data_IF_894317788363
#
_entry.id   IF_894317788363
#
_cell.length_a   1.000
_cell.length_b   1.000
_cell.length_c   1.000
_cell.angle_alpha   90.00
_cell.angle_beta   90.00
_cell.angle_gamma   90.00
#
_symmetry.space_group_name_H-M   'P 1'
#
loop_
_entity.id
_entity.type
_entity.pdbx_description
1 polymer ?
#
# COMPACT_ATOMS: atom_id res chain seq x y z
N UNK A 1 14.11 -11.15 -20.72
CA UNK A 1 13.95 -9.72 -19.96
C UNK A 1 12.76 -10.19 -18.94
N UNK A 2 13.17 -9.55 -17.84
CA UNK A 2 11.75 -9.71 -16.83
C UNK A 2 11.00 -8.85 -16.90
N UNK A 3 9.74 -8.98 -16.83
CA UNK A 3 8.21 -8.29 -16.80
C UNK A 3 8.48 -6.55 -16.42
N UNK A 4 9.65 -6.19 -15.23
CA UNK A 4 10.38 -4.92 -15.56
C UNK A 4 11.23 -4.30 -16.10
N UNK A 5 11.95 -4.88 -16.82
CA UNK A 5 12.74 -4.52 -17.67
C UNK A 5 11.72 -4.03 -19.18
N UNK A 6 10.97 -4.86 -19.55
CA UNK A 6 9.91 -4.89 -20.80
C UNK A 6 9.38 -3.72 -20.35
N UNK A 7 8.68 -3.30 -19.28
CA UNK A 7 8.04 -2.10 -18.86
C UNK A 7 8.86 -0.81 -19.45
N UNK A 8 9.79 -0.93 -18.50
CA UNK A 8 10.82 -0.19 -18.61
C UNK A 8 11.58 0.23 -19.57
N UNK A 9 11.87 -0.65 -21.02
CA UNK A 9 11.84 -0.93 -22.24
C UNK A 9 11.63 0.09 -22.82
N UNK A 10 10.17 -0.31 -22.82
CA UNK A 10 8.96 0.57 -23.80
C UNK A 10 9.04 1.92 -23.70
N UNK A 11 8.93 1.94 -22.12
CA UNK A 11 9.06 3.73 -21.63
C UNK A 11 10.31 4.24 -21.77
N UNK A 12 11.05 4.17 -22.63
CA UNK A 12 13.16 4.04 -22.68
C UNK A 12 12.54 3.87 -23.89
N UNK A 13 11.57 3.98 -25.25
CA UNK A 13 11.14 3.86 -26.57
C UNK A 13 12.82 2.57 -27.07
N UNK A 14 13.13 1.85 -26.07
CA UNK A 14 14.25 0.85 -26.52
C UNK A 14 13.88 -0.60 -26.53
N UNK A 15 14.06 -1.26 -27.48
CA UNK A 15 13.78 -2.94 -28.02
C UNK A 15 14.49 -3.66 -26.15
N UNK A 16 15.21 -3.52 -26.06
CA UNK A 16 15.82 -4.55 -24.79
C UNK A 16 16.42 -3.05 -23.65
N UNK A 17 16.57 -3.93 -22.49
CA UNK A 17 17.41 -2.85 -21.65
C UNK A 17 17.97 -4.25 -20.66
N UNK A 18 19.02 -3.60 -19.69
CA UNK A 18 19.52 -4.33 -18.67
C UNK A 18 19.55 -3.88 -17.59
N UNK A 19 19.64 -4.78 -16.45
CA UNK A 19 19.77 -4.72 -14.77
C UNK A 19 20.78 -3.57 -14.61
N UNK A 20 21.43 -2.78 -13.99
CA UNK A 20 22.36 -1.46 -13.95
C UNK A 20 22.11 -0.15 -15.15
N UNK A 21 21.43 -0.44 -16.32
CA UNK A 21 21.73 0.63 -17.09
C UNK A 21 20.63 1.79 -16.85
N UNK A 22 21.49 3.00 -16.99
CA UNK A 22 20.59 4.55 -16.59
C UNK A 22 19.98 4.78 -18.11
N UNK A 23 18.53 4.66 -17.79
CA UNK A 23 17.19 5.20 -18.52
C UNK A 23 16.94 6.42 -18.62
N UNK A 24 16.42 7.05 -19.94
CA UNK A 24 15.42 8.24 -19.72
C UNK A 24 14.04 7.41 -20.39
N UNK A 25 13.10 7.49 -19.09
CA UNK A 25 11.57 7.02 -19.31
C UNK A 25 10.44 7.68 -19.49
N UNK A 26 9.33 7.61 -20.38
CA UNK A 26 7.97 8.36 -19.85
C UNK A 26 7.37 7.63 -18.95
N UNK A 27 6.61 8.67 -18.05
CA UNK A 27 5.79 7.87 -17.05
C UNK A 27 4.26 8.33 -17.40
N UNK A 28 3.35 7.75 -17.06
CA UNK A 28 2.36 7.66 -17.36
C UNK A 28 1.49 8.30 -16.20
N UNK A 29 2.08 8.30 -14.66
CA UNK A 29 1.28 9.00 -14.01
C UNK A 29 2.48 9.58 -13.02
N UNK A 30 1.82 10.93 -12.45
CA UNK A 30 3.06 11.35 -11.50
C UNK A 30 1.87 11.74 -10.61
N UNK A 31 2.08 10.78 -9.27
CA UNK A 31 1.47 10.93 -8.31
C UNK A 31 1.87 11.94 -7.15
N UNK A 32 1.31 12.56 -6.18
CA UNK A 32 2.00 13.37 -4.94
C UNK A 32 0.59 13.89 -3.77
N UNK A 33 0.67 13.59 -2.85
CA UNK A 33 0.03 13.79 -1.81
C UNK A 33 0.17 15.02 -0.90
N UNK A 34 -0.42 15.49 0.04
CA UNK A 34 -0.75 16.67 0.79
C UNK A 34 0.43 16.86 2.02
N UNK A 35 1.56 15.90 1.96
CA UNK A 35 2.87 15.81 2.66
C UNK A 35 4.05 16.31 1.65
N UNK A 36 3.93 15.83 -0.06
CA UNK A 36 4.88 15.85 -0.62
C UNK A 36 5.31 16.67 -1.84
N UNK A 37 3.58 16.66 -2.27
CA UNK A 37 2.89 17.91 -3.10
C UNK A 37 3.84 19.22 -2.93
N UNK A 38 3.01 20.23 -1.28
CA UNK A 38 3.64 21.23 -1.86
C UNK A 38 5.09 21.70 -1.51
N UNK A 39 5.95 20.51 -1.08
CA UNK A 39 7.37 20.97 -1.61
C UNK A 39 7.28 20.09 -3.18
N UNK A 40 6.78 19.25 -3.99
CA UNK A 40 7.19 19.55 -5.15
C UNK A 40 6.23 20.72 -5.97
N UNK A 41 5.36 21.08 -5.61
CA UNK A 41 4.70 22.54 -6.42
C UNK A 41 6.23 23.76 -6.06
N UNK A 42 6.61 23.73 -5.06
CA UNK A 42 8.01 24.77 -5.00
C UNK A 42 8.76 24.61 -5.88
N UNK A 43 9.73 23.18 -5.66
CA UNK A 43 10.28 23.22 -6.80
C UNK A 43 9.86 23.01 -8.12
N UNK A 44 8.95 22.89 -8.80
CA UNK A 44 8.30 22.91 -10.31
C UNK A 44 8.11 24.35 -10.21
N UNK A 45 7.68 25.33 -9.43
CA UNK A 45 7.45 26.49 -9.53
C UNK A 45 9.17 27.47 -9.64
N UNK A 46 10.04 26.89 -9.30
CA UNK A 46 11.52 27.54 -9.20
C UNK A 46 11.86 27.27 -10.79
N UNK A 47 11.46 26.21 -11.67
CA UNK A 47 11.87 25.44 -12.74
C UNK A 47 11.12 26.82 -14.22
N UNK A 48 10.28 27.78 -13.54
CA UNK A 48 9.74 28.79 -14.67
C UNK A 48 8.98 28.15 -15.99
N UNK A 49 8.82 26.89 -15.59
CA UNK A 49 7.74 26.35 -17.28
C UNK A 49 6.39 26.96 -16.70
N UNK A 50 5.81 26.76 -17.55
CA UNK A 50 4.20 27.66 -17.94
C UNK A 50 2.98 26.56 -17.75
N UNK A 51 3.02 25.69 -17.72
CA UNK A 51 2.81 24.84 -17.58
C UNK A 51 2.90 23.02 -17.29
N UNK A 52 1.92 22.29 -16.46
CA UNK A 52 2.30 20.83 -16.61
C UNK A 52 2.67 19.78 -17.92
N UNK A 53 3.28 19.00 -17.84
CA UNK A 53 3.37 18.38 -19.40
C UNK A 53 2.45 17.68 -19.39
N UNK A 54 1.68 17.19 -19.11
CA UNK A 54 -0.04 16.33 -18.88
C UNK A 54 -0.69 17.09 -17.62
N UNK A 55 -1.89 17.07 -18.03
CA UNK A 55 -3.43 17.36 -17.21
C UNK A 55 -3.64 16.17 -16.90
N UNK A 56 -3.96 15.32 -17.13
CA UNK A 56 -4.12 13.59 -17.06
C UNK A 56 -3.58 12.97 -16.53
N UNK A 57 -2.03 13.17 -16.32
CA UNK A 57 -0.85 12.24 -15.96
C UNK A 57 0.03 12.73 -14.56
N UNK A 58 -0.83 13.93 -14.39
CA UNK A 58 -0.72 13.91 -12.78
C UNK A 58 -1.81 13.40 -11.37
N UNK A 59 -1.76 13.18 -10.47
CA UNK A 59 -2.47 12.53 -9.38
C UNK A 59 -2.03 13.41 -8.24
N UNK A 60 -3.22 14.48 -7.47
CA UNK A 60 -2.60 15.18 -6.22
C UNK A 60 -3.55 14.43 -5.61
N UNK A 61 -3.38 13.92 -4.57
CA UNK A 61 -4.64 12.88 -3.61
C UNK A 61 -3.84 13.29 -2.10
N UNK A 62 -5.04 14.71 -1.55
CA UNK A 62 -4.55 14.89 -0.16
C UNK A 62 -4.86 13.81 1.19
N UNK A 63 -4.71 12.67 1.10
CA UNK A 63 -4.94 11.96 2.28
C UNK A 63 -4.48 11.77 3.52
N UNK A 64 -3.03 12.31 3.78
CA UNK A 64 -2.66 11.87 4.78
C UNK A 64 -3.51 12.86 6.13
N UNK A 65 -3.20 14.19 5.85
CA UNK A 65 -4.33 15.34 6.87
C UNK A 65 -5.46 15.35 6.82
N UNK A 66 -6.27 15.07 5.63
CA UNK A 66 -7.90 14.58 5.52
C UNK A 66 -8.68 14.63 6.48
N UNK A 67 -9.33 14.85 6.83
CA UNK A 67 -9.95 15.94 7.17
C UNK A 67 -8.49 16.51 8.22
N UNK A 68 -8.60 17.74 7.87
CA UNK A 68 -7.24 18.84 8.35
C UNK A 68 -6.88 18.42 9.79
N UNK A 69 -5.80 18.27 10.39
CA UNK A 69 -5.42 17.98 12.18
C UNK A 69 -5.17 19.61 12.54
N UNK A 70 -4.42 20.71 11.82
CA UNK A 70 -4.27 21.85 11.67
C UNK A 70 -4.04 22.51 10.75
N UNK A 71 -3.67 24.06 11.06
CA UNK A 71 -3.44 25.06 10.21
C UNK A 71 -1.86 24.79 8.98
N UNK A 72 -1.22 23.98 9.61
CA UNK A 72 -0.09 23.73 8.29
C UNK A 72 -0.50 22.54 7.88
N UNK A 73 -1.38 21.82 7.92
CA UNK A 73 -2.38 20.96 7.01
C UNK A 73 -3.36 21.40 6.44
N UNK A 74 -3.96 22.52 6.86
CA UNK A 74 -5.03 23.19 6.27
C UNK A 74 -4.29 24.20 4.86
N UNK A 75 -3.27 24.63 4.94
CA UNK A 75 -1.84 25.26 4.28
C UNK A 75 -1.79 24.59 3.00
N UNK A 76 -1.25 22.97 3.71
CA UNK A 76 -0.78 22.09 2.47
C UNK A 76 -1.55 21.85 1.62
N UNK A 77 -2.96 21.58 2.33
CA UNK A 77 -4.03 21.07 1.17
C UNK A 77 -4.62 21.98 0.07
N UNK A 78 -4.98 23.36 0.70
CA UNK A 78 -5.11 24.00 -0.06
C UNK A 78 -3.97 24.76 -1.08
N UNK A 79 -2.86 24.67 -1.05
CA UNK A 79 -1.53 24.50 -1.79
C UNK A 79 -1.80 23.71 -3.01
N UNK A 80 -2.19 22.17 -2.76
CA UNK A 80 -2.62 20.95 -3.73
C UNK A 80 -3.85 21.41 -4.92
N UNK A 81 -4.57 22.54 -3.98
CA UNK A 81 -6.23 22.69 -4.60
C UNK A 81 -5.64 23.42 -5.22
N UNK A 82 -4.91 24.60 -4.75
CA UNK A 82 -4.87 25.78 -5.94
C UNK A 82 -4.04 25.86 -6.80
N UNK A 83 -3.16 24.62 -6.77
CA UNK A 83 -2.29 23.86 -8.03
C UNK A 83 -3.12 23.47 -9.02
N UNK A 84 -3.85 23.13 -8.69
CA UNK A 84 -4.92 21.28 -9.52
C UNK A 84 -5.37 22.62 -10.29
N UNK A 85 -5.87 23.66 -9.78
CA UNK A 85 -6.93 25.17 -10.42
C UNK A 85 -6.13 25.33 -10.95
N UNK A 86 -5.14 26.35 -11.07
CA UNK A 86 -4.57 26.57 -11.75
C UNK A 86 -4.11 25.73 -13.04
N UNK A 87 -3.54 24.88 -12.94
CA UNK A 87 -3.03 24.07 -14.21
C UNK A 87 -4.31 22.94 -14.81
N UNK A 88 -5.47 22.92 -14.27
CA UNK A 88 -6.27 22.49 -14.61
C UNK A 88 -6.01 20.71 -14.57
N UNK A 89 -5.50 20.24 -13.08
CA UNK A 89 -5.38 19.19 -13.34
C UNK A 89 -6.89 18.64 -13.51
N UNK A 90 -6.79 16.97 -13.92
CA UNK A 90 -7.83 16.08 -13.97
C UNK A 90 -8.02 15.22 -13.10
N UNK A 91 -6.40 14.68 -12.05
CA UNK A 91 -6.77 13.79 -10.90
C UNK A 91 -6.67 14.50 -9.82
N UNK A 92 -7.43 15.22 -9.25
CA UNK A 92 -7.53 16.02 -8.21
C UNK A 92 -8.75 15.65 -7.55
N UNK A 93 -8.38 14.80 -6.33
CA UNK A 93 -9.58 14.88 -5.20
C UNK A 93 -9.49 15.27 -3.50
N UNK A 94 -10.60 16.40 -4.01
CA UNK A 94 -10.60 16.73 -2.53
C UNK A 94 -11.29 15.98 -1.49
N UNK A 95 -11.58 16.63 -0.41
CA UNK A 95 -12.28 15.96 1.05
C UNK A 95 -13.67 15.89 0.51
N UNK A 96 -14.06 14.67 1.13
CA UNK A 96 -15.15 13.55 0.79
C UNK A 96 -15.19 12.99 -1.17
N UNK A 97 -14.69 12.82 -1.90
CA UNK A 97 -14.05 12.04 -2.73
C UNK A 97 -12.88 11.57 -2.75
N UNK A 98 -11.61 11.78 -1.87
CA UNK A 98 -10.48 11.25 -1.48
C UNK A 98 -10.90 9.94 -1.21
N UNK A 99 -9.63 9.13 -1.15
CA UNK A 99 -9.50 7.93 -0.32
C UNK A 99 -7.89 7.87 -0.77
N UNK A 100 -7.37 6.99 0.21
CA UNK A 100 -6.23 6.35 0.16
C UNK A 100 -5.54 6.27 -1.12
N UNK A 101 -4.28 7.02 -1.72
CA UNK A 101 -3.95 7.08 -3.45
C UNK A 101 -3.48 6.18 -3.42
N UNK A 102 -3.23 4.65 -2.83
CA UNK A 102 -2.84 3.49 -3.75
C UNK A 102 -3.94 2.71 -3.40
N UNK A 103 -5.02 3.05 -2.49
CA UNK A 103 -6.08 2.42 -2.99
C UNK A 103 -6.76 3.42 -4.29
N UNK A 104 -7.09 4.45 -4.19
CA UNK A 104 -7.61 5.51 -4.95
C UNK A 104 -7.38 5.24 -6.37
N UNK A 105 -6.21 5.31 -7.04
CA UNK A 105 -5.66 5.16 -8.54
C UNK A 105 -6.21 3.86 -8.89
N UNK A 106 -5.42 2.70 -8.53
CA UNK A 106 -6.69 1.45 -9.01
C UNK A 106 -7.43 1.46 -8.90
N UNK A 107 -8.83 2.14 -8.14
CA UNK A 107 -10.12 1.89 -8.06
C UNK A 107 -10.67 2.62 -8.98
N UNK A 108 -10.39 3.90 -9.22
CA UNK A 108 -10.65 5.00 -10.25
C UNK A 108 -10.06 4.55 -11.81
N UNK A 109 -9.48 3.24 -11.91
CA UNK A 109 -9.02 2.81 -13.30
C UNK A 109 -7.95 4.01 -13.71
N UNK A 110 -7.20 4.87 -13.09
CA UNK A 110 -6.28 5.49 -13.75
C UNK A 110 -4.83 4.84 -13.58
N UNK A 111 -4.28 4.14 -12.68
CA UNK A 111 -3.09 3.35 -12.84
C UNK A 111 -3.80 2.03 -13.53
N UNK A 112 -2.88 1.36 -14.52
CA UNK A 112 -3.82 0.63 -15.52
C UNK A 112 -2.47 -0.38 -15.78
N UNK A 113 -2.56 -2.22 -15.90
CA UNK A 113 -1.49 -2.69 -16.41
C UNK A 113 -0.51 -2.09 -17.50
N UNK A 114 0.73 -2.26 -17.44
CA UNK A 114 2.09 -2.17 -18.19
C UNK A 114 2.61 -0.50 -17.75
N UNK A 115 1.65 0.24 -17.18
CA UNK A 115 1.98 1.69 -16.79
C UNK A 115 3.51 1.73 -16.12
N UNK A 116 4.17 3.12 -16.33
CA UNK A 116 5.51 3.24 -15.30
C UNK A 116 4.49 4.50 -14.66
N UNK A 117 4.76 4.24 -13.45
CA UNK A 117 4.14 5.38 -12.81
C UNK A 117 5.15 5.87 -11.29
N UNK A 118 5.44 7.03 -11.26
CA UNK A 118 6.03 7.34 -10.06
C UNK A 118 5.21 8.22 -9.66
N UNK A 119 5.49 8.43 -7.53
CA UNK A 119 4.91 8.85 -6.96
C UNK A 119 5.93 9.33 -5.80
N UNK A 120 5.37 10.83 -5.26
CA UNK A 120 6.54 11.26 -4.49
C UNK A 120 5.49 10.93 -2.80
N UNK A 121 5.47 8.86 -2.65
CA UNK A 121 5.15 8.40 -1.89
C UNK A 121 5.99 6.54 -1.99
N UNK A 122 6.39 6.43 -0.96
CA UNK A 122 7.35 5.38 -0.75
C UNK A 122 6.46 4.03 -0.99
N UNK A 123 5.32 3.98 -0.80
CA UNK A 123 4.84 2.70 -1.54
C UNK A 123 3.81 2.88 -2.72
N UNK A 124 4.23 3.55 -3.37
CA UNK A 124 3.66 3.88 -4.77
C UNK A 124 3.59 2.48 -5.42
N UNK A 125 4.90 1.53 -4.83
CA UNK A 125 5.12 0.03 -5.53
C UNK A 125 4.07 -0.48 -5.44
N UNK A 126 3.16 -0.26 -4.41
CA UNK A 126 1.24 -1.22 -4.55
C UNK A 126 1.11 -1.59 -5.67
N UNK A 127 1.37 -0.30 -7.10
CA UNK A 127 0.76 -0.55 -8.28
C UNK A 127 1.34 -1.66 -9.18
N UNK A 128 2.25 -2.40 -8.45
CA UNK A 128 3.13 -3.70 -9.15
C UNK A 128 2.07 -4.60 -9.35
N UNK A 129 1.01 -4.67 -8.66
CA UNK A 129 0.21 -5.77 -8.09
C UNK A 129 -1.02 -5.44 -9.49
N UNK A 130 -0.61 -4.92 -10.60
CA UNK A 130 -1.44 -4.60 -11.47
C UNK A 130 -0.86 -4.91 -12.38
N UNK A 131 0.46 -5.33 -12.31
CA UNK A 131 1.82 -5.49 -13.23
C UNK A 131 2.11 -4.44 -13.65
N UNK A 132 2.11 -2.90 -13.14
CA UNK A 132 2.56 -1.81 -13.20
C UNK A 132 4.14 -1.59 -13.15
N UNK A 133 5.12 -0.97 -13.15
CA UNK A 133 6.07 -0.29 -12.84
C UNK A 133 6.42 0.77 -12.08
N UNK A 134 6.26 0.66 -10.61
CA UNK A 134 5.66 1.50 -10.06
C UNK A 134 6.74 1.92 -8.85
N UNK A 135 7.16 2.87 -8.67
CA UNK A 135 8.48 3.48 -7.35
C UNK A 135 7.95 4.60 -7.04
N UNK A 136 8.48 4.85 -5.50
CA UNK A 136 8.48 6.07 -4.89
C UNK A 136 9.61 6.72 -5.68
N UNK A 137 9.14 8.31 -5.16
CA UNK A 137 10.58 9.22 -5.25
C UNK A 137 10.51 10.37 -4.82
N UNK A 138 11.49 11.06 -4.83
CA UNK A 138 11.52 12.60 -4.00
C UNK A 138 10.52 13.25 -4.63
N UNK A 139 10.19 14.44 -4.22
CA UNK A 139 9.66 15.68 -4.45
C UNK A 139 10.32 16.38 -5.51
N UNK A 140 11.36 16.84 -5.68
CA UNK A 140 12.49 17.04 -6.56
C UNK A 140 12.04 16.08 -7.88
N UNK A 141 12.06 14.83 -8.21
CA UNK A 141 11.73 14.21 -8.87
C UNK A 141 10.43 14.57 -9.84
N UNK A 142 9.92 14.39 -8.68
CA UNK A 142 8.48 14.62 -9.06
C UNK A 142 7.99 16.01 -9.79
N UNK A 143 8.64 16.81 -9.26
CA UNK A 143 8.50 18.11 -9.51
C UNK A 143 8.96 18.03 -11.10
N UNK A 144 10.28 17.69 -11.49
CA UNK A 144 11.07 17.41 -12.69
C UNK A 144 9.75 16.73 -13.85
N UNK A 145 9.34 15.51 -12.92
CA UNK A 145 8.36 14.73 -14.12
C UNK A 145 6.90 15.13 -14.33
N UNK A 146 6.56 16.11 -13.80
CA UNK A 146 5.22 16.89 -13.74
C UNK A 146 5.65 18.38 -14.92
N UNK A 147 7.12 18.65 -14.48
CA UNK A 147 7.20 19.63 -15.68
C UNK A 147 7.43 18.85 -17.14
N UNK A 148 7.87 17.35 -17.27
CA UNK A 148 8.81 17.17 -18.67
C UNK A 148 8.33 15.85 -18.62
N UNK A 149 7.20 15.42 -18.48
CA UNK A 149 6.54 13.99 -18.40
C UNK A 149 7.64 12.55 -18.49
N UNK A 150 8.88 12.60 -17.88
CA UNK A 150 9.65 11.97 -17.79
C UNK A 150 10.81 12.07 -16.62
N UNK A 151 11.23 10.52 -16.20
CA UNK A 151 12.12 10.56 -14.73
C UNK A 151 13.50 9.56 -15.94
N UNK A 152 14.44 9.65 -14.70
CA UNK A 152 15.71 8.92 -15.04
C UNK A 152 15.63 7.73 -14.05
N UNK A 153 15.68 6.36 -14.37
CA UNK A 153 15.94 5.53 -13.72
C UNK A 153 17.21 4.47 -13.94
N UNK A 154 17.54 4.02 -12.88
CA UNK A 154 18.29 2.85 -13.18
C UNK A 154 17.67 1.40 -13.26
N UNK A 155 17.60 0.77 -14.10
CA UNK A 155 17.10 -0.52 -14.37
C UNK A 155 17.28 -1.46 -13.30
N UNK A 156 16.40 -1.96 -12.61
CA UNK A 156 16.74 -2.77 -11.36
C UNK A 156 17.05 -4.54 -11.90
N UNK A 157 17.78 -5.03 -11.20
CA UNK A 157 17.74 -6.63 -10.50
C UNK A 157 16.62 -6.85 -10.56
N UNK A 158 16.55 -8.21 -10.83
CA UNK A 158 14.91 -8.93 -9.95
C UNK A 158 15.08 -10.13 -9.24
N UNK A 159 14.62 -10.23 -7.95
CA UNK A 159 14.38 -11.19 -7.11
C UNK A 159 13.32 -11.89 -7.86
N UNK A 160 13.00 -13.23 -7.96
CA UNK A 160 11.56 -14.31 -8.13
C UNK A 160 11.61 -14.64 -6.93
N UNK A 161 10.40 -14.32 -6.22
CA UNK A 161 9.66 -15.29 -5.07
C UNK A 161 8.32 -16.47 -5.56
N UNK A 162 8.76 -17.29 -5.48
CA UNK A 162 7.64 -18.58 -5.72
C UNK A 162 6.72 -19.04 -4.69
N UNK A 163 5.50 -18.89 -4.72
CA UNK A 163 4.85 -19.11 -3.52
C UNK A 163 3.99 -20.16 -4.37
N UNK A 164 4.33 -21.28 -3.18
CA UNK A 164 3.46 -23.00 -3.50
C UNK A 164 2.99 -23.50 -2.28
N UNK A 165 1.87 -24.30 -2.86
CA UNK A 165 1.02 -25.36 -1.56
C UNK A 165 -0.09 -24.56 -1.63
N UNK A 166 -0.55 -24.55 0.08
CA UNK A 166 -1.98 -24.17 -0.01
C UNK A 166 -1.82 -23.02 1.60
N UNK A 167 -2.54 -22.17 1.38
CA UNK A 167 -2.75 -20.98 2.49
C UNK A 167 -3.18 -21.74 3.54
N UNK A 168 -3.33 -21.85 5.08
CA UNK A 168 -3.59 -21.92 5.62
C UNK A 168 -5.28 -20.98 5.95
N UNK A 169 -6.40 -21.32 6.93
CA UNK A 169 -6.92 -20.26 7.25
C UNK A 169 -6.43 -19.24 7.64
N UNK A 170 -7.53 -17.83 7.72
CA UNK A 170 -6.84 -16.82 8.25
C UNK A 170 -5.25 -15.87 7.59
N UNK A 171 -4.93 -16.68 6.50
CA UNK A 171 -3.50 -16.41 6.11
C UNK A 171 -3.78 -15.99 4.69
N UNK A 172 -3.71 -14.32 4.70
CA UNK A 172 -3.34 -13.87 3.07
C UNK A 172 -2.42 -13.06 2.62
N UNK A 173 -2.08 -12.06 1.53
CA UNK A 173 -1.08 -11.85 1.38
C UNK A 173 -0.78 -10.87 2.32
N UNK A 174 -1.17 -10.20 3.29
CA UNK A 174 -0.05 -9.86 4.17
C UNK A 174 0.79 -10.74 5.43
N UNK A 175 0.09 -12.12 5.47
CA UNK A 175 1.03 -12.97 6.34
C UNK A 175 2.26 -13.37 5.17
N UNK A 176 1.95 -13.79 4.12
CA UNK A 176 2.90 -14.00 2.94
C UNK A 176 3.86 -12.92 3.09
N UNK A 177 3.74 -11.62 2.63
CA UNK A 177 5.10 -10.18 2.72
C UNK A 177 5.46 -9.99 4.00
N UNK A 178 4.99 -10.37 4.88
CA UNK A 178 5.12 -10.56 6.30
C UNK A 178 6.16 -11.75 6.64
N UNK A 179 5.92 -12.46 6.13
CA UNK A 179 7.28 -13.94 6.07
C UNK A 179 8.29 -13.71 5.20
N UNK A 180 7.86 -13.48 3.83
CA UNK A 180 8.77 -13.06 3.02
C UNK A 180 9.68 -11.78 3.75
N UNK A 181 9.60 -10.69 4.29
CA UNK A 181 10.38 -9.76 4.78
C UNK A 181 11.23 -10.31 6.20
N UNK A 182 10.73 -11.09 7.02
CA UNK A 182 10.72 -11.80 8.04
C UNK A 182 12.17 -12.75 7.42
N UNK A 183 12.38 -13.31 6.31
CA UNK A 183 12.91 -14.36 5.90
C UNK A 183 14.54 -13.24 5.37
N UNK A 184 14.03 -12.27 4.54
CA UNK A 184 14.93 -11.61 3.66
C UNK A 184 15.30 -10.30 4.09
N UNK A 185 14.82 -9.88 5.45
CA UNK A 185 15.05 -8.74 6.20
C UNK A 185 14.81 -7.33 5.57
N UNK A 186 15.01 -6.08 6.12
CA UNK A 186 14.58 -4.62 5.62
C UNK A 186 15.68 -4.44 4.34
N UNK A 187 16.58 -5.06 3.93
CA UNK A 187 17.52 -4.43 2.88
C UNK A 187 17.72 -5.67 2.76
N UNK A 188 17.08 -6.95 2.42
CA UNK A 188 17.03 -7.89 1.17
C UNK A 188 16.69 -8.02 -0.13
N UNK A 189 16.54 -6.77 -0.84
CA UNK A 189 16.09 -5.99 -1.73
C UNK A 189 16.42 -5.05 -2.41
N UNK A 190 17.55 -4.52 -1.42
CA UNK A 190 17.84 -3.16 -1.67
C UNK A 190 17.94 -2.66 -3.16
N UNK A 191 17.42 -1.69 -3.96
CA UNK A 191 17.09 -1.38 -4.80
C UNK A 191 16.98 -2.76 -6.53
N UNK A 192 16.54 -3.58 -5.76
CA UNK A 192 15.91 -5.04 -7.25
C UNK A 192 14.39 -4.65 -6.98
N UNK A 193 13.91 -5.05 -8.11
CA UNK A 193 12.10 -5.26 -8.35
C UNK A 193 12.46 -6.58 -7.56
N UNK A 194 10.91 -7.07 -6.53
CA UNK A 194 10.49 -8.35 -6.05
C UNK A 194 9.37 -8.83 -6.97
N UNK A 195 9.51 -10.34 -8.02
CA UNK A 195 8.91 -10.43 -8.53
C UNK A 195 7.92 -11.74 -8.04
N UNK A 196 6.69 -11.44 -7.67
CA UNK A 196 6.12 -12.61 -7.03
C UNK A 196 5.20 -13.34 -7.53
N UNK A 197 5.25 -14.63 -7.46
CA UNK A 197 5.05 -15.90 -8.66
C UNK A 197 4.47 -17.04 -7.61
N UNK A 198 4.07 -17.55 -8.31
CA UNK A 198 3.65 -19.14 -8.02
C UNK A 198 2.14 -19.44 -7.59
N UNK A 199 1.66 -20.68 -7.49
CA UNK A 199 0.48 -21.03 -7.73
C UNK A 199 -0.14 -20.27 -6.97
N UNK A 200 -0.42 -19.60 -5.31
CA UNK A 200 -0.56 -19.49 -4.44
C UNK A 200 -1.01 -18.05 -5.12
N UNK A 201 -0.62 -17.11 -5.72
CA UNK A 201 -0.40 -16.11 -5.91
C UNK A 201 -1.69 -15.67 -7.33
N UNK A 202 -1.38 -17.32 -8.31
CA UNK A 202 -2.33 -17.09 -9.05
C UNK A 202 -3.79 -17.16 -8.73
N UNK A 203 -3.98 -17.64 -7.56
CA UNK A 203 -5.37 -17.34 -6.90
C UNK A 203 -5.67 -16.59 -5.84
N UNK A 204 -5.03 -16.05 -5.48
CA UNK A 204 -4.80 -14.18 -4.56
C UNK A 204 -5.20 -13.73 -5.34
N UNK A 205 -6.71 -13.02 -4.18
CA UNK A 205 -7.19 -12.02 -4.74
C UNK A 205 -6.32 -10.90 -5.05
N UNK A 206 -7.11 -9.68 -5.89
CA UNK A 206 -6.33 -8.52 -5.96
C UNK A 206 -5.92 -7.87 -4.97
N UNK A 207 -6.66 -7.79 -3.89
CA UNK A 207 -6.38 -7.15 -2.59
C UNK A 207 -5.14 -7.68 -1.72
N UNK A 208 -5.44 -9.16 -2.09
CA UNK A 208 -3.78 -9.65 -1.29
C UNK A 208 -2.58 -9.45 -2.33
N UNK A 209 -2.23 -9.32 -3.55
CA UNK A 209 -1.85 -8.90 -4.37
C UNK A 209 -1.06 -7.55 -4.20
N UNK A 210 -2.20 -6.45 -3.95
CA UNK A 210 -1.91 -4.92 -3.53
C UNK A 210 -0.94 -4.89 -1.99
N UNK A 211 -1.83 -5.85 -1.14
CA UNK A 211 -0.85 -6.21 -0.02
C UNK A 211 0.16 -6.40 -0.44
N UNK A 212 1.10 -7.15 -0.62
CA UNK A 212 2.06 -8.10 -1.21
C UNK A 212 2.94 -6.76 -2.07
N UNK A 213 2.70 -6.36 -3.03
CA UNK A 213 3.49 -5.45 -3.58
C UNK A 213 3.32 -3.73 -2.87
N UNK A 214 2.51 -3.36 -1.99
CA UNK A 214 2.61 -2.38 -1.12
C UNK A 214 3.94 -2.63 -0.14
N UNK A 215 4.31 -3.38 0.42
CA UNK A 215 5.31 -3.82 1.82
C UNK A 215 6.32 -4.23 0.82
N UNK A 216 6.40 -4.39 -0.63
CA UNK A 216 8.16 -4.28 -0.76
C UNK A 216 9.14 -3.72 -0.35
N UNK A 217 9.09 -2.21 -0.26
CA UNK A 217 9.72 -1.26 -0.01
C UNK A 217 10.31 -1.43 1.10
N UNK A 218 9.45 -2.05 2.29
CA UNK A 218 9.84 -2.46 3.87
C UNK A 218 11.27 -3.76 3.33
N UNK A 219 10.91 -4.22 2.50
CA UNK A 219 12.52 -4.96 2.34
C UNK A 219 13.37 -4.35 1.25
N UNK A 220 13.29 -3.10 1.16
CA UNK A 220 14.36 -2.52 0.81
C UNK A 220 13.89 -2.31 -0.95
N UNK A 221 12.97 -3.05 -1.59
CA UNK A 221 12.86 -3.24 -2.89
C UNK A 221 12.61 -2.01 -3.87
N UNK A 222 12.76 -1.61 -4.79
CA UNK A 222 12.71 -0.11 -5.89
C UNK A 222 11.09 -0.26 -6.30
N UNK A 223 10.83 -1.95 -6.43
CA UNK A 223 9.39 -2.28 -6.81
C UNK A 223 8.71 -3.71 -6.50
N UNK A 224 7.59 -3.55 -6.06
CA UNK A 224 7.34 -5.28 -6.23
C UNK A 224 5.98 -5.69 -6.96
N UNK A 225 6.27 -6.51 -7.88
CA UNK A 225 5.61 -6.53 -8.98
C UNK A 225 5.11 -8.07 -9.60
N UNK A 226 3.64 -8.02 -9.70
CA UNK A 226 2.92 -9.54 -10.04
C UNK A 226 2.90 -9.33 -11.87
N UNK A 227 2.89 -10.18 -12.43
CA UNK A 227 2.45 -10.66 -13.56
C UNK A 227 0.80 -10.58 -14.18
N UNK A 228 0.39 -9.77 -14.28
CA UNK A 228 -1.09 -9.98 -14.81
C UNK A 228 -1.85 -11.03 -15.30
N UNK A 229 -2.63 -11.36 -15.00
CA UNK A 229 -3.66 -12.92 -15.14
C UNK A 229 -4.91 -12.48 -15.43
N UNK A 230 -5.75 -13.16 -15.22
CA UNK A 230 -7.65 -13.46 -15.67
C UNK A 230 -7.89 -12.42 -14.32
N UNK A 231 -7.26 -12.93 -13.12
CA UNK A 231 -7.90 -11.92 -11.76
C UNK A 231 -7.44 -10.55 -12.02
N UNK A 232 -6.41 -10.33 -12.51
CA UNK A 232 -6.06 -8.70 -12.73
C UNK A 232 -6.70 -8.06 -13.85
N UNK A 233 -7.09 -8.99 -15.57
CA UNK A 233 -7.93 -8.56 -15.91
C UNK A 233 -9.74 -8.40 -15.34
N UNK A 234 -10.11 -8.90 -14.55
CA UNK A 234 -11.20 -9.36 -14.17
C UNK A 234 -11.28 -7.69 -12.78
N UNK A 235 -10.57 -7.58 -12.45
CA UNK A 235 -10.38 -6.00 -11.86
C UNK A 235 -10.38 -4.85 -12.53
N UNK A 236 -9.64 -5.16 -13.58
CA UNK A 236 -9.15 -4.00 -14.62
C UNK A 236 -10.17 -3.35 -15.43
N UNK A 237 -10.97 -4.36 -16.10
CA UNK A 237 -11.61 -4.41 -17.51
C UNK A 237 -12.95 -3.25 -17.44
N UNK A 238 -13.22 -3.22 -16.13
CA UNK A 238 -14.68 -2.48 -15.70
C UNK A 238 -14.05 -1.21 -15.12
N UNK A 239 -12.78 -0.59 -14.94
CA UNK A 239 -12.31 0.68 -14.30
C UNK A 239 -11.69 1.38 -15.15
N UNK A 240 -10.83 0.26 -16.22
CA UNK A 240 -10.19 1.11 -17.20
C UNK A 240 -10.66 1.97 -18.31
N UNK A 241 -10.39 3.37 -18.72
CA UNK A 241 -10.51 4.20 -18.99
C UNK A 241 -10.04 4.30 -20.40
N UNK A 242 -9.18 3.89 -20.63
CA UNK A 242 -7.92 3.40 -22.09
C UNK A 242 -7.44 2.67 -21.89
N UNK A 243 -6.75 2.07 -23.01
CA UNK A 243 -5.55 0.99 -23.22
C UNK A 243 -5.04 0.99 -22.46
N UNK A 244 -4.52 -0.43 -22.40
CA UNK A 244 -3.57 -1.11 -21.62
C UNK A 244 -3.06 -2.85 -21.82
N UNK A 245 -1.61 -3.11 -21.41
CA UNK A 245 -1.17 -4.17 -22.03
C UNK A 245 -0.39 -4.42 -21.16
N UNK A 246 -0.63 -6.20 -20.92
CA UNK A 246 0.05 -6.81 -20.12
C UNK A 246 1.18 -7.62 -20.85
N UNK A 247 2.45 -7.36 -19.61
CA UNK A 247 3.85 -7.64 -19.96
C UNK A 247 3.90 -9.07 -19.28
N UNK A 248 4.71 -9.75 -19.50
CA UNK A 248 5.29 -11.21 -18.70
C UNK A 248 6.38 -11.02 -19.15
N UNK A 249 6.91 -12.00 -17.98
CA UNK A 249 8.62 -11.87 -17.86
C UNK A 249 9.25 -13.32 -19.14
N UNK A 250 10.10 -13.01 -19.68
CA UNK A 250 10.60 -13.91 -20.52
C UNK A 250 10.74 -15.01 -20.23
N UNK A 251 10.38 -16.22 -20.90
CA UNK A 251 11.07 -17.67 -20.52
C UNK A 251 12.26 -18.02 -19.67
N UNK A 252 13.19 -17.39 -20.47
CA UNK A 252 15.04 -17.42 -19.93
C UNK A 252 14.96 -15.69 -19.58
N UNK A 253 14.21 -15.35 -18.94
CA UNK A 253 14.70 -14.22 -18.19
C UNK A 253 15.56 -14.49 -17.06
N UNK A 254 16.89 -13.63 -16.98
CA UNK A 254 17.44 -13.82 -15.73
C UNK A 254 17.18 -13.14 -14.36
N UNK A 255 17.34 -13.55 -13.40
CA UNK A 255 17.00 -13.35 -11.96
C UNK A 255 17.70 -13.67 -11.27
N UNK A 256 18.41 -12.05 -10.41
CA UNK A 256 19.44 -11.86 -9.36
C UNK A 256 19.47 -12.84 -8.41
N UNK A 257 18.19 -13.62 -7.72
CA UNK A 257 17.99 -14.52 -6.88
C UNK A 257 16.71 -15.55 -6.90
N UNK A 258 16.38 -16.54 -6.72
CA UNK A 258 15.02 -17.25 -6.69
C UNK A 258 15.23 -17.47 -5.11
N UNK A 259 13.41 -17.56 -4.91
CA UNK A 259 13.29 -17.61 -3.51
C UNK A 259 12.03 -18.53 -3.51
N UNK A 260 11.62 -19.39 -3.11
CA UNK A 260 10.86 -20.56 -3.48
C UNK A 260 10.29 -20.77 -1.65
N UNK A 261 8.79 -21.01 -1.56
CA UNK A 261 7.81 -20.74 -0.14
C UNK A 261 6.93 -21.81 -0.04
N UNK A 262 6.54 -22.75 0.48
CA UNK A 262 5.83 -23.63 1.36
C UNK A 262 5.18 -22.94 1.88
N UNK A 263 3.60 -22.32 1.66
CA UNK A 263 2.47 -21.30 2.10
C UNK A 263 2.21 -22.55 2.95
N UNK A 264 1.87 -23.69 2.78
CA UNK A 264 1.36 -24.67 3.95
C UNK A 264 1.66 -24.66 5.04
N UNK A 265 2.71 -24.14 5.23
CA UNK A 265 3.78 -23.94 6.42
C UNK A 265 3.65 -22.58 7.45
N UNK A 266 3.31 -21.52 6.31
CA UNK A 266 3.05 -20.33 7.04
C UNK A 266 1.72 -20.10 8.06
N UNK A 267 1.52 -19.79 9.27
CA UNK A 267 0.82 -19.50 9.88
C UNK A 267 0.50 -17.49 9.93
N UNK A 268 -0.63 -17.70 10.52
CA UNK A 268 -1.06 -16.00 10.27
C UNK A 268 0.33 -15.62 11.33
N UNK A 269 1.12 -14.20 10.86
CA UNK A 269 2.20 -13.55 11.30
C UNK A 269 1.62 -12.44 12.04
N UNK A 270 2.94 -11.66 12.89
CA UNK A 270 2.41 -10.28 13.36
C UNK A 270 4.33 -10.22 13.38
N UNK A 271 4.44 -8.53 12.88
CA UNK A 271 5.91 -8.27 13.16
C UNK A 271 5.47 -7.18 13.93
N UNK A 272 6.61 -7.48 14.78
CA UNK A 272 7.11 -7.08 16.38
C UNK A 272 7.22 -5.66 15.97
N UNK A 273 7.46 -4.88 17.04
CA UNK A 273 8.42 -3.39 17.11
C UNK A 273 10.04 -3.98 17.12
N UNK A 274 10.98 -2.85 16.47
CA UNK A 274 10.35 -1.82 15.90
C UNK A 274 10.93 -1.97 14.40
N UNK A 275 10.72 -2.94 13.84
CA UNK A 275 11.21 -3.33 12.38
C UNK A 275 9.96 -3.90 11.97
N UNK A 276 9.73 -3.93 10.51
CA UNK A 276 9.02 -4.58 9.36
C UNK A 276 9.40 -6.18 9.69
N UNK A 277 10.49 -6.39 9.70
CA UNK A 277 11.56 -8.35 9.48
C UNK A 277 11.33 -8.57 10.44
N UNK A 278 10.82 -8.25 11.96
CA UNK A 278 10.89 -8.81 13.04
C UNK A 278 9.70 -9.40 13.19
N UNK A 279 9.54 -10.49 12.31
CA UNK A 279 8.21 -11.37 12.24
C UNK A 279 8.10 -12.42 13.44
N UNK A 280 7.24 -13.19 13.85
CA UNK A 280 6.98 -13.97 14.30
C UNK A 280 5.34 -14.71 14.51
N UNK A 281 5.30 -15.84 14.73
CA UNK A 281 3.62 -16.18 14.37
C UNK A 281 2.88 -15.31 15.44
N UNK A 282 1.61 -15.29 15.21
CA UNK A 282 0.45 -14.54 16.36
C UNK A 282 0.26 -15.27 17.34
N UNK A 283 0.53 -16.53 17.13
CA UNK A 283 0.15 -17.46 18.38
C UNK A 283 1.07 -17.37 19.47
N UNK A 284 2.72 -16.88 19.24
CA UNK A 284 3.81 -16.90 20.16
C UNK A 284 3.44 -15.50 20.85
N UNK A 285 2.88 -14.35 20.63
CA UNK A 285 2.12 -13.18 20.84
C UNK A 285 1.53 -13.04 22.07
N UNK A 286 0.73 -14.14 22.58
CA UNK A 286 -0.46 -14.21 23.27
C UNK A 286 -0.15 -13.56 24.37
N UNK A 287 0.93 -13.10 25.22
CA UNK A 287 1.31 -12.51 26.70
C UNK A 287 1.43 -10.84 26.02
N UNK A 288 1.23 -10.14 24.92
CA UNK A 288 1.55 -9.14 24.65
C UNK A 288 0.30 -8.37 25.00
N UNK A 289 -0.26 -7.99 26.03
CA UNK A 289 -1.48 -6.63 25.58
C UNK A 289 -1.22 -5.37 24.83
N UNK A 290 -2.28 -5.07 23.89
CA UNK A 290 -2.51 -3.32 23.59
C UNK A 290 -3.75 -2.79 24.05
N UNK A 291 -3.51 -1.62 23.18
CA UNK A 291 -4.07 -0.45 23.60
C UNK A 291 -5.15 -0.30 22.70
N UNK A 292 -4.60 -0.10 21.42
CA UNK A 292 -5.22 0.59 20.41
C UNK A 292 -5.20 -0.48 19.06
N UNK A 293 -6.10 -0.59 18.01
CA UNK A 293 -6.52 -1.66 16.97
C UNK A 293 -6.28 -0.48 15.96
N UNK A 294 -5.64 -1.01 14.82
CA UNK A 294 -6.33 0.11 13.80
C UNK A 294 -6.41 -0.84 12.39
N UNK A 295 -7.70 -1.17 11.94
CA UNK A 295 -7.86 -1.77 11.03
C UNK A 295 -8.00 -0.61 9.46
N UNK A 296 -7.07 -1.08 8.79
CA UNK A 296 -7.26 -0.10 7.32
C UNK A 296 -6.43 0.82 7.23
N UNK A 297 -5.77 0.37 5.71
CA UNK A 297 -4.56 1.62 5.00
C UNK A 297 -4.78 1.37 3.79
N UNK A 298 -3.23 1.88 3.16
CA UNK A 298 -3.01 1.31 1.85
C UNK A 298 -2.92 0.21 1.60
N UNK A 299 -2.32 -0.52 2.80
CA UNK A 299 -2.11 -2.19 2.73
C UNK A 299 -3.38 -3.17 3.03
N UNK A 300 -4.45 -2.67 3.74
CA UNK A 300 -5.13 -3.20 4.40
C UNK A 300 -6.57 -2.74 4.74
N UNK A 301 -7.06 -1.91 3.94
CA UNK A 301 -8.48 -1.09 3.89
C UNK A 301 -9.46 -1.08 2.78
N UNK A 302 -9.35 -2.06 2.16
CA UNK A 302 -9.93 -2.70 1.40
C UNK A 302 -11.46 -3.83 1.74
N UNK A 303 -12.33 -3.83 0.69
CA UNK A 303 -13.55 -3.82 0.66
C UNK A 303 -13.23 -5.73 1.17
N UNK A 304 -12.42 -6.75 1.04
CA UNK A 304 -12.54 -7.48 1.14
C UNK A 304 -11.77 -7.90 2.58
N UNK A 305 -10.80 -6.47 3.27
CA UNK A 305 -9.96 -6.47 4.08
C UNK A 305 -11.56 -6.25 5.36
N UNK A 306 -11.75 -5.25 5.17
CA UNK A 306 -13.63 -5.34 6.40
C UNK A 306 -14.19 -6.16 6.54
N UNK A 307 -14.26 -7.30 5.21
CA UNK A 307 -15.38 -8.39 5.52
C UNK A 307 -14.85 -9.02 6.05
N UNK A 308 -13.17 -9.20 6.59
CA UNK A 308 -12.65 -10.51 7.09
C UNK A 308 -12.71 -10.09 8.38
N UNK A 309 -12.25 -8.47 8.81
CA UNK A 309 -12.52 -7.97 10.28
C UNK A 309 -14.39 -7.75 10.79
N UNK A 310 -14.91 -7.86 10.14
CA UNK A 310 -16.28 -7.61 10.49
C UNK A 310 -16.73 -9.14 10.79
N UNK A 311 -16.63 -10.45 9.76
CA UNK A 311 -16.52 -11.54 10.52
C UNK A 311 -16.12 -11.93 11.73
N UNK A 312 -14.92 -11.39 12.14
CA UNK A 312 -14.32 -11.64 13.42
C UNK A 312 -15.41 -10.92 14.44
N UNK A 313 -15.56 -9.76 13.86
CA UNK A 313 -16.28 -9.14 15.31
C UNK A 313 -17.73 -9.05 15.49
N UNK A 314 -18.33 -9.94 14.36
CA UNK A 314 -19.76 -10.22 14.07
C UNK A 314 -20.27 -10.88 15.35
N UNK A 315 -20.86 -9.99 16.16
CA UNK A 315 -21.75 -10.03 17.60
C UNK A 315 -20.87 -10.11 18.82
N UNK A 316 -19.76 -9.81 18.60
CA UNK A 316 -18.57 -9.40 20.04
C UNK A 316 -18.53 -8.31 19.82
N UNK A 317 -18.40 -7.57 21.02
CA UNK A 317 -17.30 -6.30 21.43
C UNK A 317 -15.91 -6.16 21.86
N UNK A 318 -14.99 -5.08 22.03
CA UNK A 318 -14.14 -5.24 22.25
C UNK A 318 -13.53 -5.46 23.40
N UNK A 319 -12.52 -5.76 23.78
CA UNK A 319 -12.02 -5.89 25.13
C UNK A 319 -12.52 -3.87 25.82
N UNK A 320 -12.86 -3.87 27.21
CA UNK A 320 -12.63 -2.07 27.56
C UNK A 320 -11.58 -1.79 27.84
N UNK A 321 -10.68 -1.73 27.79
CA UNK A 321 -9.48 -1.29 28.21
C UNK A 321 -8.90 -1.34 26.18
N UNK A 322 -9.47 -1.72 24.91
CA UNK A 322 -9.10 -1.14 23.56
C UNK A 322 -10.06 -0.74 23.09
N UNK A 323 -8.89 0.49 22.55
CA UNK A 323 -10.01 1.75 21.21
C UNK A 323 -9.65 0.40 19.55
N UNK A 324 -10.82 0.76 19.04
CA UNK A 324 -10.75 0.13 17.57
C UNK A 324 -10.75 1.29 16.59
N UNK A 325 -9.94 1.82 15.88
CA UNK A 325 -9.98 2.43 14.41
C UNK A 325 -10.57 1.61 13.03
N UNK A 326 -11.64 1.72 12.50
CA UNK A 326 -12.11 1.45 11.29
C UNK A 326 -11.40 2.51 10.40
N UNK A 327 -10.77 2.19 9.24
CA UNK A 327 -10.30 3.31 7.95
C UNK A 327 -11.05 2.64 6.73
N UNK A 328 -11.89 2.35 6.16
CA UNK A 328 -12.18 2.76 4.50
C UNK A 328 -11.20 2.94 3.69
N UNK A 329 -10.36 2.20 2.80
CA UNK A 329 -9.31 3.37 1.97
C UNK A 329 -9.98 4.27 1.01
N UNK A 330 -11.36 3.89 0.89
CA UNK A 330 -11.80 5.41 -0.53
C UNK A 330 -13.50 5.51 -0.37
N UNK A 331 -13.97 6.10 -0.37
CA UNK A 331 -15.45 6.53 -0.34
C UNK A 331 -16.34 5.34 -1.18
N UNK A 332 -15.47 4.97 -2.05
CA UNK A 332 -16.11 4.00 -2.72
C UNK A 332 -16.74 2.68 -1.68
N UNK A 333 -15.27 2.16 -1.40
CA UNK A 333 -15.07 1.12 -0.27
C UNK A 333 -16.04 1.36 1.36
N UNK A 334 -16.22 2.77 1.88
CA UNK A 334 -16.45 3.10 2.62
C UNK A 334 -18.62 2.75 2.50
N UNK A 335 -19.05 3.20 1.22
CA UNK A 335 -19.95 3.08 0.96
C UNK A 335 -20.78 1.31 0.49
N UNK A 336 -20.01 0.97 -0.15
CA UNK A 336 -20.10 -0.48 -0.32
C UNK A 336 -20.28 -1.68 1.31
N UNK A 337 -19.07 -1.17 2.22
CA UNK A 337 -18.93 -1.38 3.45
C UNK A 337 -20.57 -1.14 4.53
N UNK A 338 -20.82 -0.06 4.00
CA UNK A 338 -22.43 0.47 4.51
C UNK A 338 -23.38 -0.26 4.20
N UNK A 339 -23.61 -0.27 2.43
CA UNK A 339 -24.71 -1.30 1.71
C UNK A 339 -24.86 -2.45 2.29
N UNK A 340 -23.58 -3.26 2.75
CA UNK A 340 -23.20 -4.66 3.10
C UNK A 340 -23.63 -4.66 4.93
N UNK A 341 -23.82 -3.80 5.41
CA UNK A 341 -23.92 -3.89 7.00
C UNK A 341 -22.69 -3.77 7.80
N UNK A 342 -21.67 -3.57 7.17
CA UNK A 342 -20.31 -4.07 7.77
C UNK A 342 -20.05 -3.04 8.80
N UNK A 343 -20.55 -1.76 8.36
CA UNK A 343 -20.10 -0.28 9.44
C UNK A 343 -20.93 -0.91 10.76
N UNK A 344 -22.39 -0.94 10.27
CA UNK A 344 -23.60 -1.58 11.38
C UNK A 344 -22.73 -2.62 12.52
N UNK A 345 -21.76 -3.78 11.82
CA UNK A 345 -21.27 -4.55 12.35
C UNK A 345 -20.01 -3.62 13.56
N UNK A 346 -19.41 -2.85 13.14
CA UNK A 346 -17.99 -2.04 13.64
C UNK A 346 -18.58 -1.48 14.92
N UNK A 347 -19.77 -0.47 14.47
CA UNK A 347 -20.12 0.33 15.69
C UNK A 347 -20.82 -0.69 16.47
N UNK A 348 -21.48 -1.73 16.45
CA UNK A 348 -22.28 -2.42 17.33
C UNK A 348 -21.05 -3.03 18.36
N UNK A 349 -19.97 -3.64 17.84
CA UNK A 349 -18.21 -4.21 18.42
C UNK A 349 -17.58 -3.03 19.32
N UNK A 350 -18.62 -1.74 18.91
CA UNK A 350 -17.89 -0.67 20.10
C UNK A 350 -16.53 -0.29 19.09
N UNK A 351 -16.15 -0.36 17.50
CA UNK A 351 -15.16 0.34 16.72
C UNK A 351 -15.76 1.54 16.31
N UNK A 352 -14.45 2.36 16.47
CA UNK A 352 -14.81 3.78 15.24
C UNK A 352 -14.66 3.78 14.25
N UNK A 353 -15.20 4.21 13.46
CA UNK A 353 -15.41 4.47 11.78
C UNK A 353 -14.84 5.79 11.13
N UNK A 354 -13.89 5.66 10.67
CA UNK A 354 -12.79 6.92 10.73
C UNK A 354 -13.18 7.41 8.87
N UNK A 355 -13.61 8.67 8.21
CA UNK A 355 -13.32 8.80 6.83
C UNK A 355 -12.19 8.04 6.06
N UNK A 356 -11.97 7.79 4.71
CA UNK A 356 -10.93 7.69 4.46
C UNK A 356 -9.85 8.52 4.71
N UNK A 357 -8.91 8.20 4.85
CA UNK A 357 -7.28 8.35 5.07
C UNK A 357 -6.29 7.67 5.52
N UNK A 358 -5.13 8.18 5.32
CA UNK A 358 -3.84 7.52 6.39
C UNK A 358 -3.94 7.42 6.96
N UNK A 359 -5.01 7.98 8.18
CA UNK A 359 -5.00 8.43 9.35
C UNK A 359 -3.70 7.95 10.54
N UNK A 360 -3.43 7.15 11.52
CA UNK A 360 -2.38 7.31 11.99
C UNK A 360 -1.09 6.63 12.03
N UNK A 361 -0.77 6.46 10.22
CA UNK A 361 0.07 5.33 10.04
C UNK A 361 1.15 6.23 9.70
N UNK A 362 1.19 7.23 9.83
CA UNK A 362 2.66 8.88 10.02
C UNK A 362 2.36 9.20 11.00
N UNK A 363 2.00 9.43 12.04
CA UNK A 363 1.99 9.42 13.42
C UNK A 363 1.61 10.66 13.62
N UNK A 364 0.26 11.48 12.97
CA UNK A 364 0.33 12.62 12.86
C UNK A 364 -1.13 13.05 13.02
N UNK A 365 -1.94 12.17 12.69
CA UNK A 365 -3.37 12.38 12.93
C UNK A 365 -4.63 11.13 12.81
N UNK A 366 -5.60 11.01 13.35
CA UNK A 366 -6.51 9.59 13.56
C UNK A 366 -5.88 8.69 14.56
N UNK A 367 -5.88 9.00 15.59
CA UNK A 367 -5.96 7.65 16.74
C UNK A 367 -4.30 7.64 17.09
N UNK A 368 -3.34 8.97 17.36
CA UNK A 368 -2.27 8.87 17.54
C UNK A 368 -1.74 8.00 19.26
N UNK A 369 -0.66 7.26 19.40
CA UNK A 369 -0.30 6.83 20.25
C UNK A 369 0.24 7.78 21.39
N UNK A 370 0.20 7.58 22.49
CA UNK A 370 0.98 7.91 23.65
C UNK A 370 1.96 7.29 23.99
N UNK A 371 2.65 8.43 25.32
CA UNK A 371 4.01 7.14 26.01
C UNK A 371 3.24 6.04 26.69
N UNK A 372 4.35 4.74 26.00
CA UNK A 372 3.49 3.48 26.61
C UNK A 372 2.96 2.43 26.19
N UNK A 373 2.06 3.35 25.25
CA UNK A 373 0.88 2.33 24.60
C UNK A 373 1.38 1.59 23.67
N UNK A 374 0.68 0.60 22.81
CA UNK A 374 1.26 -0.79 22.45
C UNK A 374 -0.13 -0.85 21.33
N UNK A 375 -0.15 -0.43 20.00
CA UNK A 375 -1.02 -0.79 18.56
C UNK A 375 -1.04 -2.58 18.15
N UNK A 376 -1.67 -2.63 17.57
CA UNK A 376 -2.00 -3.94 16.31
C UNK A 376 -2.38 -3.26 15.02
N UNK A 377 -2.16 -3.29 13.87
CA UNK A 377 -2.19 -2.45 13.34
C UNK A 377 -2.14 -3.09 11.67
N UNK A 378 -2.90 -2.63 10.71
CA UNK A 378 -2.75 -3.27 9.54
C UNK A 378 -2.28 -2.86 8.53
N UNK A 379 -1.65 -1.49 9.06
CA UNK A 379 -0.29 -1.02 8.32
C UNK A 379 0.74 -1.75 7.90
N UNK A 380 1.98 -0.70 7.28
CA UNK A 380 2.90 -1.59 6.78
C UNK A 380 4.31 -1.07 8.07
N UNK A 381 4.04 -0.16 8.71
CA UNK A 381 5.40 0.27 9.26
C UNK A 381 4.93 0.26 10.75
N UNK A 382 6.63 -0.32 11.19
CA UNK A 382 6.42 -0.02 13.32
C UNK A 382 7.47 0.55 13.27
N UNK A 383 7.99 1.29 13.00
CA UNK A 383 9.24 2.02 12.98
C UNK A 383 9.09 2.77 14.91
N UNK A 384 9.92 3.32 15.37
CA UNK A 384 9.99 4.29 16.74
C UNK A 384 9.36 5.11 16.56
N UNK A 385 8.55 5.12 17.38
CA UNK A 385 7.62 6.47 16.89
C UNK A 385 6.40 7.26 15.75
N UNK A 386 6.22 5.78 15.01
CA UNK A 386 5.58 5.58 13.74
C UNK A 386 4.44 6.08 13.74
N UNK A 387 3.38 5.83 14.65
CA UNK A 387 2.23 6.01 14.86
C UNK A 387 2.13 7.09 16.38
N UNK A 388 3.07 7.68 16.86
CA UNK A 388 2.75 8.81 17.90
C UNK A 388 4.11 9.07 18.59
N UNK A 389 4.07 8.58 20.24
CA UNK A 389 5.03 8.98 20.94
C UNK A 389 6.38 8.00 20.72
N UNK A 390 7.67 8.33 20.34
CA UNK A 390 8.69 7.57 20.27
C UNK A 390 8.66 6.43 21.36
N UNK A 391 8.05 5.92 22.70
CA UNK A 391 8.40 4.95 23.29
C UNK A 391 6.92 4.16 22.94
N UNK A 392 6.08 4.60 22.43
CA UNK A 392 4.89 3.51 21.83
C UNK A 392 5.36 2.58 20.88
N UNK A 393 5.03 1.23 20.72
CA UNK A 393 4.73 0.23 20.32
C UNK A 393 3.68 0.00 18.70
N UNK A 394 3.93 -0.34 18.12
CA UNK A 394 2.92 -1.59 16.57
C UNK A 394 3.71 -2.12 16.35
N UNK A 395 2.38 -3.37 16.42
CA UNK A 395 2.49 -4.32 15.79
C UNK A 395 1.88 -4.55 14.70
N UNK A 396 2.56 -5.49 13.32
CA UNK A 396 1.90 -5.35 12.12
C UNK A 396 1.11 -6.59 11.99
N UNK A 397 -0.39 -6.64 11.60
CA UNK A 397 -0.51 -8.01 11.36
C UNK A 397 -2.08 -8.08 10.27
N UNK A 398 -2.62 -8.82 10.04
CA UNK A 398 -3.69 -9.36 9.30
C UNK A 398 -4.76 -8.83 9.71
N UNK A 399 -6.03 -8.13 9.05
CA UNK A 399 -7.09 -7.80 9.55
C UNK A 399 -8.04 -8.91 10.80
N UNK A 400 -7.28 -10.07 10.17
CA UNK A 400 -8.60 -11.17 11.44
C UNK A 400 -7.63 -11.02 12.26
N UNK A 401 -6.28 -11.09 12.37
CA UNK A 401 -5.44 -10.86 13.90
C UNK A 401 -5.92 -9.79 14.37
N UNK A 402 -5.68 -8.41 13.79
CA UNK A 402 -6.15 -7.11 14.50
C UNK A 402 -7.43 -6.97 14.88
N UNK A 403 -8.22 -7.64 14.21
CA UNK A 403 -9.81 -7.83 14.96
C UNK A 403 -10.12 -8.91 16.11
N UNK A 404 -9.43 -9.88 15.82
CA UNK A 404 -9.08 -11.03 17.03
C UNK A 404 -9.29 -10.25 18.34
N UNK A 405 -7.33 -9.52 18.23
CA UNK A 405 -7.24 -8.98 19.24
C UNK A 405 -7.56 -7.74 19.94
N UNK A 406 -8.79 -7.22 19.01
CA UNK A 406 -9.49 -6.37 19.26
C UNK A 406 -10.30 -6.52 21.12
N UNK A 407 -10.81 -7.47 20.46
CA UNK A 407 -12.00 -8.61 21.40
C UNK A 407 -11.03 -9.31 22.54
N UNK A 408 -9.96 -9.67 22.43
CA UNK A 408 -9.05 -10.30 23.29
C UNK A 408 -8.23 -9.29 24.22
N UNK A 409 -7.90 -8.01 23.80
CA UNK A 409 -7.37 -7.33 25.09
C UNK A 409 -6.19 -7.26 24.42
N UNK A 410 -5.70 -7.93 23.94
CA UNK A 410 -3.92 -8.62 23.56
C UNK A 410 -3.53 -9.08 21.97
N UNK A 411 -2.15 -9.54 21.89
CA UNK A 411 -2.62 -10.48 20.26
C UNK A 411 -2.55 -11.83 20.79
N UNK A 412 -3.83 -12.17 19.57
CA UNK A 412 -4.38 -13.10 19.30
C UNK A 412 -5.31 -13.57 18.11
N UNK A 413 -5.50 -14.64 18.14
CA UNK A 413 -5.94 -15.22 16.56
C UNK A 413 -7.26 -15.49 16.42
N UNK A 414 -8.17 -15.40 15.43
CA UNK A 414 -9.35 -15.92 15.44
C UNK A 414 -10.07 -17.23 16.03
N UNK A 415 -8.88 -18.36 15.71
CA UNK A 415 -9.25 -19.52 16.60
C UNK A 415 -9.62 -19.57 17.92
N UNK A 416 -8.79 -18.55 18.58
CA UNK A 416 -9.10 -18.63 19.88
C UNK A 416 -10.38 -17.66 20.36
N UNK A 417 -11.36 -17.23 19.56
CA UNK A 417 -12.62 -16.97 19.84
C UNK A 417 -13.47 -17.67 18.67
N UNK A 418 -13.27 -19.24 19.25
CA UNK A 418 -13.93 -20.17 18.16
C UNK A 418 -14.16 -20.19 16.47
N UNK A 419 -12.81 -19.70 15.74
CA UNK A 419 -14.03 -19.12 14.39
C UNK A 419 -13.10 -20.13 13.32
#
# INVERSE_FOLDING_TARGET
MTISEKILAEHAGKKEVSAGEIINAKVDLVLANDITAPIAIKEFEKLGVKDVFDREKIALVPDHFTPQKDIKAAEQCKMLRDFAYKYRIKHYFEIGRVGIEHALLPEEGIVLPGDLVIGADSHTCTYGALGAFATGVGSTDAAIAMATGECWFKVPETIKFIYYGNLQRWVGGKDLILYTIGDIGVDGASYMAMEFTGEVIDRLPMAGRFTMCNMAIEAGAKAGIIVPDRITEEYVKERAKRSYKFYTSDPDAMYADIKEYDCSKIPPMVACPHLPSNVKPAQELTHIKIDQVVIGSCTNGRLEDLREAATVLRGRKLHPEVRMIIIPATQRIYMEALKEGLIEIFIEAQAVVSPPTCGPCLGGHMGILAKGERAIATTNRNFVGRMGHPESEVYLSSPAVAAASGVLGRIGTPEELGL
#
